data_IF_967630898109
#
_entry.id   IF_967630898109
#
_cell.length_a   1.000
_cell.length_b   1.000
_cell.length_c   1.000
_cell.angle_alpha   90.00
_cell.angle_beta   90.00
_cell.angle_gamma   90.00
#
_symmetry.space_group_name_H-M   'P 1'
#
loop_
_entity.id
_entity.type
_entity.pdbx_description
1 polymer ?
#
# COMPACT_ATOMS: atom_id res chain seq x y z
N UNK A 1 -8.02 -5.30 -2.04
CA UNK A 1 -7.06 -5.84 -2.52
C UNK A 1 -6.40 -5.81 -0.99
N UNK A 2 -5.49 -6.90 -1.09
CA UNK A 2 -5.03 -6.91 0.66
C UNK A 2 -3.71 -7.51 0.40
N UNK A 3 -2.62 -6.80 0.44
CA UNK A 3 -1.35 -6.86 0.22
C UNK A 3 -0.30 -6.93 1.79
N UNK A 4 0.60 -7.81 1.71
CA UNK A 4 1.43 -8.09 2.75
C UNK A 4 1.27 -6.44 3.95
N UNK A 5 1.62 -5.69 2.86
CA UNK A 5 2.62 -4.22 3.91
C UNK A 5 1.89 -3.11 3.15
N UNK A 6 1.04 -3.02 2.71
CA UNK A 6 0.14 -2.11 2.47
C UNK A 6 -1.23 -2.19 2.91
N UNK A 7 -1.86 -0.38 2.70
CA UNK A 7 -3.23 -0.67 3.18
C UNK A 7 -4.42 -1.49 2.40
N UNK A 8 -4.93 -1.93 2.88
CA UNK A 8 -6.42 -2.51 2.36
C UNK A 8 -6.84 -2.03 1.51
N UNK A 9 -7.33 -1.72 -0.02
CA UNK A 9 -7.68 -0.96 -0.51
C UNK A 9 -9.03 -1.68 -1.27
N UNK A 10 -10.05 -0.86 -0.91
CA UNK A 10 -11.23 -1.06 -1.73
C UNK A 10 -12.00 -0.69 -2.72
N UNK A 11 -12.24 -1.42 -4.10
CA UNK A 11 -12.81 -0.72 -5.09
C UNK A 11 -14.32 0.42 -4.69
N UNK A 12 -14.21 1.04 -5.18
CA UNK A 12 -15.11 2.24 -5.03
C UNK A 12 -16.79 1.66 -5.62
N UNK A 13 -16.58 0.89 -6.43
CA UNK A 13 -17.89 0.37 -6.89
C UNK A 13 -18.05 -1.54 -6.49
N UNK A 14 -19.39 -2.06 -6.62
CA UNK A 14 -19.49 -3.77 -6.34
C UNK A 14 -18.88 -4.15 -7.73
N UNK A 15 -18.18 -4.89 -7.98
CA UNK A 15 -17.50 -5.83 -8.65
C UNK A 15 -18.60 -7.30 -8.44
N UNK A 16 -19.43 -7.49 -10.17
CA UNK A 16 -19.93 -8.52 -10.23
C UNK A 16 -18.73 -9.70 -10.41
N UNK A 17 -18.81 -10.54 -9.78
CA UNK A 17 -18.37 -12.02 -9.87
C UNK A 17 -18.95 -12.52 -10.50
N UNK A 18 -18.84 -13.19 -12.03
CA UNK A 18 -19.74 -14.27 -12.87
C UNK A 18 -19.01 -15.77 -13.02
N UNK A 19 -19.19 -16.78 -13.13
CA UNK A 19 -18.35 -18.22 -13.63
C UNK A 19 -18.25 -17.73 -15.30
N UNK A 20 -19.15 -17.12 -16.11
CA UNK A 20 -19.22 -17.62 -17.46
C UNK A 20 -18.59 -16.28 -17.80
N UNK A 21 -17.94 -14.72 -17.24
CA UNK A 21 -17.56 -13.43 -17.31
C UNK A 21 -17.09 -13.25 -16.26
N UNK A 22 -15.74 -12.87 -16.99
CA UNK A 22 -14.33 -12.26 -15.53
C UNK A 22 -14.56 -11.42 -15.75
N UNK A 23 -14.83 -10.79 -14.50
CA UNK A 23 -15.06 -9.13 -14.01
C UNK A 23 -13.52 -8.74 -14.47
N UNK A 24 -13.62 -7.51 -15.47
CA UNK A 24 -12.60 -6.52 -16.03
C UNK A 24 -12.52 -5.30 -14.77
N UNK A 25 -11.73 -4.98 -14.08
CA UNK A 25 -11.74 -4.19 -13.13
C UNK A 25 -9.77 -3.89 -12.92
N UNK A 26 -9.67 -2.68 -13.45
CA UNK A 26 -8.03 -1.95 -13.20
C UNK A 26 -7.85 -0.86 -12.06
N UNK A 27 -7.69 -0.92 -11.06
CA UNK A 27 -7.45 -0.47 -9.69
C UNK A 27 -6.55 0.84 -10.32
N UNK A 28 -5.35 0.66 -11.41
CA UNK A 28 -4.60 1.53 -11.52
C UNK A 28 -4.91 2.83 -12.30
N UNK A 29 -6.65 2.57 -13.12
CA UNK A 29 -6.67 3.61 -14.16
C UNK A 29 -7.44 4.79 -13.80
N UNK A 30 -7.90 5.06 -12.23
CA UNK A 30 -7.96 6.20 -11.81
C UNK A 30 -8.08 6.30 -10.34
N UNK A 31 -7.73 7.14 -9.50
CA UNK A 31 -8.17 7.11 -8.19
C UNK A 31 -9.26 6.92 -7.97
N UNK A 32 -10.67 7.09 -8.69
CA UNK A 32 -12.19 6.65 -8.67
C UNK A 32 -12.07 5.05 -8.22
N UNK A 33 -11.62 4.68 -9.16
CA UNK A 33 -11.49 3.12 -8.41
C UNK A 33 -11.23 2.81 -7.11
N UNK A 34 -11.25 3.68 -6.27
CA UNK A 34 -10.73 3.05 -4.67
C UNK A 34 -11.92 3.64 -4.06
N UNK A 35 -12.03 2.89 -3.48
CA UNK A 35 -13.39 3.84 -2.49
C UNK A 35 -12.60 5.11 -1.55
N UNK A 36 -13.13 6.64 -1.35
CA UNK A 36 -12.74 7.35 -0.50
C UNK A 36 -11.41 7.68 -1.89
N UNK A 37 -11.62 7.68 -2.96
CA UNK A 37 -9.96 7.81 -3.66
C UNK A 37 -8.30 7.17 -3.19
N UNK A 38 -8.78 6.19 -2.81
CA UNK A 38 -7.50 6.24 -1.49
C UNK A 38 -6.08 5.64 -2.14
N UNK A 39 -5.60 5.91 -3.40
CA UNK A 39 -4.94 5.34 -4.24
C UNK A 39 -3.92 7.19 -4.50
N UNK A 40 -2.64 6.55 -4.85
CA UNK A 40 -1.84 7.59 -5.29
C UNK A 40 -1.44 7.99 -6.88
N UNK A 41 -1.50 9.14 -7.09
CA UNK A 41 -0.85 9.24 -8.58
C UNK A 41 0.54 9.12 -8.53
N UNK A 42 0.83 8.43 -9.23
CA UNK A 42 2.65 8.13 -8.91
C UNK A 42 3.42 8.33 -10.97
N UNK A 43 2.29 8.42 -11.84
CA UNK A 43 2.84 8.47 -13.22
C UNK A 43 1.92 9.15 -14.27
N UNK A 44 1.82 10.27 -14.86
CA UNK A 44 1.15 11.07 -15.31
C UNK A 44 1.10 10.94 -16.83
N UNK A 45 2.50 10.24 -17.68
CA UNK A 45 2.55 9.37 -18.75
C UNK A 45 3.17 8.29 -19.03
N UNK A 46 2.74 6.82 -18.67
CA UNK A 46 1.22 6.71 -19.07
C UNK A 46 0.66 7.44 -17.79
N UNK A 47 -0.45 7.42 -17.18
CA UNK A 47 -1.12 8.00 -15.83
C UNK A 47 -0.96 6.70 -15.28
N UNK A 48 -0.54 6.52 -14.17
CA UNK A 48 -0.43 5.47 -13.30
C UNK A 48 -0.86 5.68 -11.69
N UNK A 49 -1.88 4.53 -11.27
CA UNK A 49 -2.05 5.11 -9.64
C UNK A 49 -1.77 3.82 -8.55
N UNK A 50 -0.86 3.91 -7.91
CA UNK A 50 -0.73 2.94 -6.85
C UNK A 50 -1.55 2.57 -5.52
N UNK A 51 -1.37 1.91 -4.85
CA UNK A 51 -1.51 1.44 -3.58
C UNK A 51 -0.50 2.20 -2.52
N UNK A 52 -0.71 2.63 -1.28
CA UNK A 52 0.24 3.17 -0.29
C UNK A 52 0.65 1.92 0.46
N UNK A 53 2.04 1.68 0.47
CA UNK A 53 2.70 0.81 1.24
C UNK A 53 3.31 1.42 2.18
N UNK A 54 3.15 0.42 3.71
CA UNK A 54 4.22 0.85 4.89
C UNK A 54 3.05 0.45 6.10
N UNK A 55 1.64 0.06 5.80
CA UNK A 55 0.96 -0.91 6.76
C UNK A 55 1.09 -2.49 7.01
N UNK A 56 2.60 -2.24 7.40
CA UNK A 56 3.30 -3.75 7.42
C UNK A 56 2.85 -4.34 9.20
N UNK A 57 2.46 -4.03 9.55
CA UNK A 57 1.64 -4.38 10.88
C UNK A 57 0.04 -5.02 10.57
N UNK A 58 -0.67 -4.22 9.81
CA UNK A 58 -1.72 -4.97 9.18
C UNK A 58 -2.86 -4.73 10.11
N UNK A 59 -2.83 -3.30 10.41
CA UNK A 59 -3.86 -2.76 11.56
C UNK A 59 -5.20 -1.74 11.00
N UNK A 60 -4.32 -1.38 9.75
CA UNK A 60 -4.99 -1.16 8.79
C UNK A 60 -4.87 0.78 8.97
N UNK A 61 -3.90 1.20 9.51
CA UNK A 61 -3.17 2.36 9.63
C UNK A 61 -1.89 2.26 9.48
N UNK A 62 -1.41 3.56 8.54
CA UNK A 62 -0.27 3.41 8.71
C UNK A 62 0.59 4.86 9.74
N UNK A 63 1.33 4.20 10.54
CA UNK A 63 1.69 4.92 12.13
C UNK A 63 3.61 4.84 12.27
N UNK A 64 3.36 5.70 13.65
CA UNK A 64 4.57 5.14 14.13
C UNK A 64 4.74 3.83 14.64
N UNK A 65 4.02 3.05 14.93
CA UNK A 65 4.06 1.41 15.44
C UNK A 65 4.74 0.92 13.90
N UNK A 66 4.36 1.30 12.58
CA UNK A 66 4.88 1.11 11.28
C UNK A 66 6.12 1.76 11.19
N UNK A 67 6.35 2.42 11.34
CA UNK A 67 7.31 2.89 11.54
C UNK A 67 8.73 2.11 12.48
N UNK A 68 8.05 2.14 13.72
CA UNK A 68 9.21 1.35 14.35
C UNK A 68 9.55 0.02 14.62
N UNK A 69 8.46 -0.77 13.39
CA UNK A 69 8.88 -1.98 12.77
C UNK A 69 9.93 -2.20 11.88
N UNK A 70 9.63 -1.17 10.99
CA UNK A 70 10.57 -1.39 9.84
C UNK A 70 12.04 -0.44 10.22
N UNK A 71 11.89 0.15 11.46
CA UNK A 71 13.40 1.03 11.95
C UNK A 71 14.28 0.07 12.37
N UNK A 72 13.26 -1.00 13.42
CA UNK A 72 14.12 -1.94 13.67
C UNK A 72 14.79 -2.78 12.75
N UNK A 73 14.06 -3.08 12.15
CA UNK A 73 14.51 -4.08 11.15
C UNK A 73 15.54 -3.36 10.40
N UNK A 74 15.49 -2.10 9.93
CA UNK A 74 16.79 -1.24 8.51
C UNK A 74 18.19 -1.31 10.05
N UNK A 75 17.66 -0.92 11.17
CA UNK A 75 18.78 -1.38 12.32
C UNK A 75 19.71 -2.30 11.83
N UNK A 76 18.68 -3.70 11.91
CA UNK A 76 19.19 -4.72 11.74
C UNK A 76 19.59 -5.76 10.89
N UNK A 77 19.75 -4.56 9.59
CA UNK A 77 19.89 -5.00 8.50
C UNK A 77 19.19 -6.36 8.05
N UNK A 78 17.59 -6.18 8.13
CA UNK A 78 16.61 -7.70 7.65
C UNK A 78 16.75 -7.39 5.91
N UNK A 79 16.63 -8.70 5.47
CA UNK A 79 17.12 -8.21 4.18
C UNK A 79 16.29 -9.91 3.40
N UNK A 80 15.58 -10.02 2.35
CA UNK A 80 14.61 -10.92 1.81
C UNK A 80 13.32 -10.24 1.87
N UNK A 81 12.65 -11.48 1.60
CA UNK A 81 10.82 -10.76 1.76
C UNK A 81 10.44 -11.12 2.99
N UNK A 82 10.73 -9.91 3.61
CA UNK A 82 10.13 -9.44 5.15
C UNK A 82 9.00 -8.00 4.80
N UNK A 83 8.27 -8.19 5.68
CA UNK A 83 6.65 -7.38 5.66
C UNK A 83 7.41 -5.84 5.98
N UNK A 84 8.53 -5.63 6.53
CA UNK A 84 9.20 -3.84 6.28
C UNK A 84 9.78 -4.00 5.25
N UNK A 85 10.18 -4.65 4.40
CA UNK A 85 10.59 -4.77 2.91
C UNK A 85 9.58 -3.85 1.79
N UNK A 86 9.22 -2.74 2.47
CA UNK A 86 7.85 -1.54 1.82
C UNK A 86 8.24 -1.15 0.35
N UNK A 87 10.18 -1.16 -0.41
CA UNK A 87 10.14 -0.83 -1.02
C UNK A 87 10.06 -1.99 -2.28
N UNK A 88 10.42 -3.14 -1.80
CA UNK A 88 10.50 -4.58 -2.44
C UNK A 88 11.86 -4.90 -3.49
N UNK A 89 12.72 -4.27 -2.62
CA UNK A 89 14.03 -4.55 -3.35
C UNK A 89 15.02 -5.55 -2.81
N UNK A 90 14.64 -6.53 -1.76
CA UNK A 90 14.84 -7.68 -0.89
C UNK A 90 16.00 -6.72 0.61
N UNK A 91 15.87 -5.24 0.72
CA UNK A 91 17.02 -4.93 1.85
C UNK A 91 15.87 -4.18 2.53
N UNK A 92 15.86 -4.19 4.18
CA UNK A 92 14.78 -3.61 4.51
C UNK A 92 15.91 -1.81 5.03
N UNK A 93 16.25 -1.18 4.91
CA UNK A 93 16.78 -0.05 4.79
C UNK A 93 16.00 2.11 5.12
N UNK A 94 16.92 2.70 5.02
CA UNK A 94 16.41 3.97 5.13
C UNK A 94 15.13 4.31 4.28
N UNK A 95 15.36 3.71 2.91
CA UNK A 95 14.20 3.85 1.87
C UNK A 95 13.19 3.33 2.64
N UNK A 96 13.06 2.57 2.86
CA UNK A 96 11.51 1.62 3.39
C UNK A 96 11.22 3.13 4.67
N UNK A 97 11.99 2.92 6.00
CA UNK A 97 11.42 4.16 6.77
C UNK A 97 11.39 5.38 6.38
N UNK A 98 11.96 6.06 5.65
CA UNK A 98 11.14 7.35 4.61
C UNK A 98 9.99 7.06 4.48
N UNK A 99 9.28 6.12 3.16
CA UNK A 99 8.21 5.91 2.66
C UNK A 99 7.59 5.53 3.73
N UNK A 100 7.76 4.59 4.98
CA UNK A 100 6.64 4.60 6.06
C UNK A 100 6.35 5.71 6.72
N UNK A 101 6.85 6.33 7.16
CA UNK A 101 7.72 8.01 7.81
C UNK A 101 6.66 8.95 7.01
N UNK A 102 6.84 9.08 5.49
CA UNK A 102 6.10 9.78 4.72
C UNK A 102 4.47 9.56 4.32
N UNK A 103 3.89 8.37 4.60
CA UNK A 103 2.67 7.68 4.48
C UNK A 103 2.10 7.99 6.22
N UNK A 104 2.52 7.76 7.17
CA UNK A 104 2.42 8.16 8.54
C UNK A 104 2.32 9.32 9.10
N UNK A 105 3.20 10.39 8.30
CA UNK A 105 2.68 11.99 8.44
C UNK A 105 1.79 12.18 7.40
N UNK A 106 1.41 11.66 6.24
CA UNK A 106 -0.15 12.21 5.53
C UNK A 106 -1.29 11.48 5.95
N UNK A 107 -0.93 10.36 7.31
CA UNK A 107 -2.26 10.01 8.17
C UNK A 107 -3.01 8.40 6.51
N UNK A 108 -2.53 8.40 6.40
CA UNK A 108 -2.70 7.53 5.14
C UNK A 108 -3.32 6.13 6.28
N UNK A 109 -5.06 6.01 5.80
CA UNK A 109 -5.43 4.70 6.50
C UNK A 109 -6.12 4.21 5.64
N UNK A 110 -6.73 2.90 5.82
CA UNK A 110 -7.72 2.01 5.05
C UNK A 110 -9.25 2.73 4.78
N UNK A 111 -9.97 3.27 3.77
CA UNK A 111 -11.29 3.76 3.55
C UNK A 111 -11.82 2.75 2.84
N UNK A 112 -13.04 1.96 3.96
CA UNK A 112 -14.26 0.85 3.57
C UNK A 112 -15.16 1.09 3.23
N UNK A 113 -16.24 0.49 2.95
CA UNK A 113 -17.70 0.90 2.71
C UNK A 113 -18.24 0.87 4.27
#
# INVERSE_FOLDING_TARGET
MKHRNSIETWSAGVIALSRTTPASFDLASSLSQAFGNNLKSVDTSPVRFAIFSGDVNQDGTIDASDLSDTDNDAYNSVSGYVSTDVSGDDFVDAADVSIVDNNAFNAVSVVTP
#
